data_IF_826789664654
#
_entry.id   IF_826789664654
#
_cell.length_a   1.000
_cell.length_b   1.000
_cell.length_c   1.000
_cell.angle_alpha   90.00
_cell.angle_beta   90.00
_cell.angle_gamma   90.00
#
_symmetry.space_group_name_H-M   'P 1'
#
loop_
_entity.id
_entity.type
_entity.pdbx_description
1 polymer ?
#
# COMPACT_ATOMS: atom_id res chain seq x y z
N UNK A 1 -4.57 9.29 12.15
CA UNK A 1 -3.60 8.15 11.99
C UNK A 1 -3.50 7.38 12.63
N UNK A 2 -4.39 5.91 12.33
CA UNK A 2 -4.29 5.03 13.35
C UNK A 2 -3.28 3.73 12.66
N UNK A 3 -3.08 2.87 13.53
CA UNK A 3 -2.22 1.43 12.88
C UNK A 3 -3.35 0.66 11.97
N UNK A 4 -4.89 0.81 12.47
CA UNK A 4 -5.65 0.10 11.40
C UNK A 4 -5.44 0.91 9.81
N UNK A 5 -5.35 2.05 9.53
CA UNK A 5 -5.59 2.74 8.59
C UNK A 5 -4.00 1.90 7.93
N UNK A 6 -2.55 1.86 8.75
CA UNK A 6 -2.04 1.56 7.35
C UNK A 6 -1.76 0.13 7.40
N UNK A 7 -2.67 -0.77 8.29
CA UNK A 7 -3.03 -2.06 7.77
C UNK A 7 -4.12 -2.46 6.63
N UNK A 8 -4.73 -1.70 6.45
CA UNK A 8 -5.81 -1.50 5.45
C UNK A 8 -5.52 -1.43 4.32
N UNK A 9 -4.30 -0.18 4.66
CA UNK A 9 -3.68 0.81 2.89
C UNK A 9 -3.11 -0.45 2.67
N UNK A 10 -2.18 -1.05 3.26
CA UNK A 10 -1.32 -2.23 2.78
C UNK A 10 -2.68 -3.55 2.44
N UNK A 11 -3.30 -3.73 2.55
CA UNK A 11 -3.99 -4.54 2.32
C UNK A 11 -5.12 -4.43 0.61
N UNK A 12 -5.22 -3.26 1.00
CA UNK A 12 -6.02 -2.68 -0.23
C UNK A 12 -4.76 -2.73 -1.57
N UNK A 13 -3.39 -2.03 -1.36
CA UNK A 13 -2.93 -2.23 -2.31
C UNK A 13 -2.09 -3.40 -2.65
N UNK A 14 -2.27 -4.11 -1.56
CA UNK A 14 -2.01 -6.11 -2.46
C UNK A 14 -3.15 -6.43 -2.89
N UNK A 15 -4.02 -6.05 -2.38
CA UNK A 15 -5.34 -6.43 -3.09
C UNK A 15 -5.48 -6.13 -5.17
N UNK A 16 -4.99 -4.57 -5.28
CA UNK A 16 -4.72 -4.28 -6.16
C UNK A 16 -4.10 -5.08 -7.20
N UNK A 17 -2.94 -5.15 -6.72
CA UNK A 17 -1.67 -6.02 -7.27
C UNK A 17 -1.95 -7.19 -7.38
N UNK A 18 -3.00 -7.72 -6.77
CA UNK A 18 -3.18 -9.14 -7.12
C UNK A 18 -2.61 -10.55 -6.60
N UNK A 19 -1.67 -10.06 -5.51
CA UNK A 19 -0.69 -10.98 -4.42
C UNK A 19 -1.44 -11.37 -3.44
N UNK A 20 -0.93 -12.68 -2.88
CA UNK A 20 -1.60 -13.05 -1.67
C UNK A 20 -0.53 -12.80 -0.83
N UNK A 21 -1.05 -12.99 0.47
CA UNK A 21 -0.04 -12.22 1.97
C UNK A 21 1.21 -13.24 1.77
N UNK A 22 1.38 -14.72 1.24
CA UNK A 22 2.38 -15.21 0.82
C UNK A 22 3.36 -15.13 0.65
N UNK A 23 3.05 -14.35 -0.95
CA UNK A 23 3.86 -14.27 -2.33
C UNK A 23 4.60 -12.92 -1.73
N UNK A 24 3.47 -12.05 -1.10
CA UNK A 24 3.98 -10.42 -1.10
C UNK A 24 5.59 -10.91 0.11
N UNK A 25 5.14 -11.56 1.21
CA UNK A 25 5.88 -11.77 1.92
C UNK A 25 6.77 -12.20 1.84
N UNK A 26 6.91 -13.29 0.93
CA UNK A 26 8.24 -13.76 0.03
C UNK A 26 9.08 -13.04 -1.34
N UNK A 27 8.31 -11.70 -1.70
CA UNK A 27 9.05 -11.32 -2.90
C UNK A 27 9.55 -9.89 -1.69
N UNK A 28 9.22 -9.89 0.02
CA UNK A 28 9.76 -9.05 0.97
C UNK A 28 11.12 -9.93 0.91
N UNK A 29 11.46 -10.77 1.28
CA UNK A 29 12.10 -11.11 1.81
C UNK A 29 12.48 -11.87 3.16
N UNK A 30 11.05 -12.02 3.35
CA UNK A 30 10.46 -12.03 4.56
C UNK A 30 9.72 -13.60 4.80
N UNK A 31 9.70 -14.46 6.12
CA UNK A 31 9.30 -15.23 6.11
C UNK A 31 7.34 -15.60 5.92
N UNK A 32 6.74 -16.29 5.37
CA UNK A 32 5.81 -16.89 4.82
C UNK A 32 4.57 -15.73 5.68
N UNK A 33 4.95 -15.83 6.87
CA UNK A 33 3.74 -15.25 7.93
C UNK A 33 3.83 -13.41 7.96
N UNK A 34 4.21 -12.90 7.28
CA UNK A 34 5.41 -11.88 7.72
C UNK A 34 3.59 -10.60 7.66
N UNK A 35 3.61 -10.81 6.27
CA UNK A 35 2.43 -9.78 5.83
C UNK A 35 1.21 -10.11 6.57
N UNK A 36 0.60 -11.32 6.75
CA UNK A 36 -0.25 -11.72 7.70
C UNK A 36 -0.22 -11.06 8.92
N UNK A 37 0.95 -11.01 9.41
CA UNK A 37 1.09 -11.05 10.61
C UNK A 37 1.18 -9.17 11.01
N UNK A 38 1.19 -8.35 9.92
CA UNK A 38 0.64 -7.00 9.54
C UNK A 38 -0.71 -6.98 9.50
N UNK A 39 -1.60 -7.97 8.39
CA UNK A 39 -2.84 -7.38 8.71
C UNK A 39 -3.49 -8.24 9.94
N UNK A 40 -3.10 -9.05 10.32
CA UNK A 40 -3.88 -9.42 11.44
C UNK A 40 -3.92 -8.70 12.77
N UNK A 41 -2.79 -7.58 12.81
CA UNK A 41 -2.49 -6.63 14.06
C UNK A 41 -1.79 -7.27 14.83
N UNK A 42 -0.81 -8.15 14.19
CA UNK A 42 0.17 -8.71 15.24
C UNK A 42 1.38 -7.47 15.19
N UNK A 43 1.55 -7.00 14.61
CA UNK A 43 2.69 -6.44 14.04
C UNK A 43 2.34 -5.00 13.03
N UNK A 44 3.33 -4.06 13.43
CA UNK A 44 3.65 -3.11 11.98
C UNK A 44 4.75 -3.00 11.54
N UNK A 45 5.45 -2.88 10.24
CA UNK A 45 6.36 -2.75 9.72
C UNK A 45 7.52 -1.69 10.18
N UNK A 46 8.37 -1.90 10.50
CA UNK A 46 9.03 -1.29 11.12
C UNK A 46 9.70 0.09 10.03
N UNK A 47 9.70 1.36 10.20
CA UNK A 47 9.92 2.51 8.66
C UNK A 47 11.04 1.89 7.91
N UNK A 48 12.14 1.05 8.17
CA UNK A 48 13.11 0.73 6.73
C UNK A 48 12.04 -0.54 6.02
N UNK A 49 11.44 -1.45 6.60
CA UNK A 49 10.45 -2.46 5.59
C UNK A 49 9.41 -1.60 5.38
N UNK A 50 8.90 -0.37 6.10
CA UNK A 50 7.67 0.16 5.17
C UNK A 50 8.38 0.97 4.07
N UNK A 51 9.52 1.48 4.16
CA UNK A 51 9.70 1.99 3.13
C UNK A 51 9.86 1.06 1.85
N UNK A 52 10.40 0.04 2.33
CA UNK A 52 10.61 -1.71 1.17
C UNK A 52 8.94 -1.55 0.41
N UNK A 53 7.86 -1.81 1.62
CA UNK A 53 6.67 -1.66 1.09
C UNK A 53 6.33 -1.02 0.03
N UNK A 54 6.31 0.60 0.21
CA UNK A 54 6.03 1.37 -0.59
C UNK A 54 6.82 1.33 -2.16
N UNK A 55 7.96 1.07 -1.93
CA UNK A 55 9.21 0.69 -3.23
C UNK A 55 8.53 -0.67 -3.89
N UNK A 56 7.71 -1.63 -3.30
CA UNK A 56 7.39 -2.81 -3.56
C UNK A 56 6.41 -2.42 -4.52
N UNK A 57 5.21 -1.64 -4.11
CA UNK A 57 4.00 -1.12 -4.66
C UNK A 57 4.35 0.18 -5.56
N UNK A 58 4.99 0.35 -5.78
CA UNK A 58 6.05 1.58 -6.54
C UNK A 58 5.22 2.82 -6.11
N UNK A 59 5.05 3.19 -5.11
CA UNK A 59 4.63 4.55 -4.49
C UNK A 59 5.40 4.95 -3.59
N UNK A 60 5.12 6.43 -3.52
CA UNK A 60 6.14 7.01 -2.08
C UNK A 60 4.95 6.85 -1.18
N UNK A 61 6.04 7.40 -0.22
CA UNK A 61 5.30 7.38 1.45
C UNK A 61 3.92 8.30 1.26
N UNK A 62 4.17 9.30 0.90
CA UNK A 62 3.34 10.60 0.57
C UNK A 62 1.76 10.17 0.09
N UNK A 63 2.34 9.44 -1.16
CA UNK A 63 1.43 8.50 -1.72
C UNK A 63 0.18 7.39 -0.71
N UNK A 64 1.32 6.62 -0.02
CA UNK A 64 1.06 6.26 0.83
C UNK A 64 -0.34 6.50 1.82
N UNK A 65 -0.16 7.74 2.32
CA UNK A 65 -0.39 7.95 3.46
C UNK A 65 -2.02 8.60 3.27
N UNK A 66 -1.48 9.27 1.68
CA UNK A 66 -2.87 10.02 1.27
C UNK A 66 -3.69 8.96 0.25
N UNK A 67 -3.38 8.04 -0.17
CA UNK A 67 -4.42 6.83 -0.25
C UNK A 67 -4.80 6.86 -1.97
N UNK A 68 -3.19 7.88 -2.33
CA UNK A 68 -3.14 7.99 -3.90
C UNK A 68 -1.85 6.85 -4.43
N UNK A 69 -2.50 6.37 -5.51
CA UNK A 69 -1.99 5.28 -6.41
C UNK A 69 -1.13 5.56 -7.74
N UNK A 70 -0.56 4.59 -8.53
CA UNK A 70 0.13 5.38 -9.60
C UNK A 70 -0.74 4.80 -10.51
N UNK A 71 -1.77 5.22 -10.39
CA UNK A 71 -2.88 4.65 -10.91
C UNK A 71 -3.35 6.24 -12.46
N UNK A 72 -2.94 6.26 -13.42
CA UNK A 72 -3.26 7.62 -13.99
C UNK A 72 -4.34 7.42 -14.17
N UNK A 73 -5.27 6.07 -14.60
CA UNK A 73 -6.70 6.20 -15.07
C UNK A 73 -7.72 7.26 -13.47
N UNK A 74 -7.08 6.67 -12.58
CA UNK A 74 -7.62 6.60 -11.68
C UNK A 74 -7.17 8.35 -11.17
N UNK A 75 -6.14 8.70 -10.99
CA UNK A 75 -6.12 10.44 -10.96
C UNK A 75 -6.51 11.16 -12.33
N UNK A 76 -6.44 10.39 -13.49
CA UNK A 76 -7.26 11.20 -14.54
C UNK A 76 -8.57 11.43 -13.70
N UNK A 77 -9.27 10.70 -13.57
CA UNK A 77 -10.79 10.45 -13.57
C UNK A 77 -10.65 11.44 -12.04
N UNK A 78 -10.37 11.61 -11.14
CA UNK A 78 -10.16 12.47 -10.01
C UNK A 78 -10.15 13.47 -10.10
N UNK A 79 -9.23 13.96 -11.18
CA UNK A 79 -9.16 15.33 -11.91
C UNK A 79 -10.11 16.12 -12.67
N UNK A 80 -10.56 14.90 -13.51
CA UNK A 80 -11.77 15.36 -14.21
C UNK A 80 -12.63 15.70 -13.83
N UNK A 81 -12.99 14.55 -12.82
CA UNK A 81 -14.48 15.06 -11.91
C UNK A 81 -14.26 16.10 -11.04
N UNK A 82 -13.31 16.59 -10.76
CA UNK A 82 -12.70 17.96 -10.01
C UNK A 82 -12.37 18.94 -10.95
N UNK A 83 -12.22 18.71 -11.67
CA UNK A 83 -11.45 19.50 -12.72
C UNK A 83 -11.91 19.99 -13.53
N UNK A 84 -11.33 18.68 -12.79
CA UNK A 84 -10.39 19.02 -13.14
C UNK A 84 -10.13 18.90 -12.31
N UNK A 85 -10.24 19.32 -11.76
CA UNK A 85 -9.50 18.92 -11.06
C UNK A 85 -8.92 18.76 -10.97
N UNK A 86 -8.62 18.92 -10.79
CA UNK A 86 -7.87 19.25 -10.87
C UNK A 86 -7.26 19.45 -10.47
N UNK A 87 -6.91 19.00 -10.99
CA UNK A 87 -6.20 18.81 -10.92
C UNK A 87 -6.20 18.68 -10.70
#
# INVERSE_FOLDING_TARGET
MTEEFIRNRITELRLRRGVSEYQMSYDLGHSRGYVYNISSGKALPPMKEFLAICDYFGITPQQFFNGEESHPELIQKALAGMRQLDE
#
